data_IF_470744487761
#
_entry.id   IF_470744487761
#
_cell.length_a   1.000
_cell.length_b   1.000
_cell.length_c   1.000
_cell.angle_alpha   90.00
_cell.angle_beta   90.00
_cell.angle_gamma   90.00
#
_symmetry.space_group_name_H-M   'P 1'
#
loop_
_entity.id
_entity.type
_entity.pdbx_description
1 polymer ?
2 polymer ?
3 polymer ?
4 polymer ?
5 non-polymer ?
6 non-polymer ?
7 water ?
#
loop_
_entity_poly.entity_id
_entity_poly.type
_entity_poly.pdbx_seq_one_letter_code
_entity_poly.pdbx_strand_id
1 'polydeoxyribonucleotide' '(DA)(DA)(DT)(DC)(DT)(DT)(DT)(DC)(DC)(DC)(DA)(DC)(DG)(DG)(DT)' ?
2 'polydeoxyribonucleotide' '(DT)(DT)(DA)(DC)(DC)(DG)(DT)(DG)(DG)(DG)(DA)(DA)(DA)(DG)(DA)' ?
#
# COMPACT_ATOMS: atom_id res chain seq x y z
N UNK C 1 -35.68 12.68 -11.74
CA UNK C 1 -35.99 11.74 -10.65
C UNK C 1 -34.76 10.94 -10.21
N UNK C 2 -34.68 10.61 -8.91
CA UNK C 2 -33.45 10.02 -8.38
C UNK C 2 -33.24 8.61 -8.89
N UNK C 3 -32.00 8.14 -8.91
CA UNK C 3 -31.72 6.78 -9.38
C UNK C 3 -32.24 5.74 -8.39
N UNK C 4 -32.28 4.50 -8.85
CA UNK C 4 -32.84 3.42 -8.05
C UNK C 4 -31.94 3.10 -6.87
N UNK C 5 -32.55 2.96 -5.69
CA UNK C 5 -31.84 2.45 -4.53
C UNK C 5 -31.57 0.96 -4.69
N UNK C 6 -30.60 0.45 -3.92
CA UNK C 6 -30.29 -0.98 -3.95
C UNK C 6 -31.45 -1.79 -3.40
N UNK C 7 -31.85 -2.82 -4.13
CA UNK C 7 -32.89 -3.73 -3.65
C UNK C 7 -32.24 -4.89 -2.89
N UNK C 8 -33.06 -5.55 -2.07
CA UNK C 8 -32.57 -6.72 -1.33
C UNK C 8 -32.11 -7.82 -2.27
N UNK C 9 -32.80 -7.98 -3.41
CA UNK C 9 -32.39 -9.00 -4.36
C UNK C 9 -31.05 -8.63 -5.00
N UNK C 10 -30.87 -7.36 -5.35
CA UNK C 10 -29.59 -6.94 -5.90
C UNK C 10 -28.47 -7.15 -4.88
N UNK C 11 -28.75 -6.92 -3.60
CA UNK C 11 -27.73 -7.16 -2.57
C UNK C 11 -27.37 -8.64 -2.49
N UNK C 12 -28.40 -9.51 -2.57
CA UNK C 12 -28.16 -10.95 -2.51
C UNK C 12 -27.34 -11.41 -3.70
N UNK C 13 -27.64 -10.85 -4.88
CA UNK C 13 -26.87 -11.16 -6.08
C UNK C 13 -25.40 -10.78 -5.90
N UNK C 14 -25.15 -9.53 -5.47
CA UNK C 14 -23.77 -9.13 -5.18
C UNK C 14 -23.10 -10.06 -4.18
N UNK C 15 -23.82 -10.42 -3.11
CA UNK C 15 -23.17 -11.20 -2.06
C UNK C 15 -22.76 -12.59 -2.55
N UNK C 16 -23.51 -13.15 -3.52
CA UNK C 16 -23.12 -14.43 -4.12
C UNK C 16 -22.00 -14.24 -5.13
N UNK C 17 -22.22 -13.36 -6.11
CA UNK C 17 -21.30 -13.25 -7.25
C UNK C 17 -20.06 -12.42 -6.92
N UNK C 18 -20.22 -11.37 -6.12
CA UNK C 18 -19.15 -10.40 -5.81
C UNK C 18 -18.75 -9.71 -7.12
N UNK C 19 -17.47 -9.46 -7.36
CA UNK C 19 -17.07 -8.76 -8.57
C UNK C 19 -16.68 -7.33 -8.28
N UNK C 20 -16.05 -7.11 -7.13
CA UNK C 20 -15.64 -5.77 -6.71
C UNK C 20 -14.63 -5.18 -7.68
N UNK C 21 -14.70 -3.86 -7.85
CA UNK C 21 -13.64 -3.11 -8.50
C UNK C 21 -12.80 -2.43 -7.45
N UNK C 22 -11.47 -2.59 -7.53
CA UNK C 22 -10.56 -2.03 -6.55
C UNK C 22 -9.47 -1.19 -7.19
N UNK C 23 -9.17 -0.03 -6.61
CA UNK C 23 -8.04 0.80 -7.01
C UNK C 23 -7.04 0.82 -5.86
N UNK C 24 -5.79 0.47 -6.16
CA UNK C 24 -4.67 0.54 -5.22
C UNK C 24 -3.73 1.64 -5.67
N UNK C 25 -3.24 2.43 -4.73
CA UNK C 25 -2.20 3.41 -4.99
C UNK C 25 -1.02 3.11 -4.05
N UNK C 26 0.12 2.71 -4.61
CA UNK C 26 1.34 2.41 -3.86
C UNK C 26 2.34 3.53 -4.08
N UNK C 27 2.94 4.03 -3.00
CA UNK C 27 3.75 5.23 -3.10
C UNK C 27 4.63 5.37 -1.86
N UNK C 28 5.66 6.22 -1.96
CA UNK C 28 6.49 6.54 -0.82
C UNK C 28 5.79 7.51 0.13
N UNK C 29 6.22 7.49 1.40
CA UNK C 29 5.63 8.33 2.44
C UNK C 29 6.25 9.72 2.49
N UNK C 30 7.40 9.91 1.86
CA UNK C 30 8.04 11.21 1.81
C UNK C 30 8.41 11.48 0.36
N UNK C 31 8.66 12.76 0.06
CA UNK C 31 9.16 13.15 -1.24
C UNK C 31 10.01 14.41 -1.12
N UNK C 32 11.18 14.41 -1.76
CA UNK C 32 12.06 15.57 -1.72
C UNK C 32 11.57 16.60 -2.74
N UNK C 33 11.52 17.86 -2.32
CA UNK C 33 10.97 18.89 -3.18
C UNK C 33 12.01 19.36 -4.19
N UNK C 34 11.52 20.03 -5.23
CA UNK C 34 12.34 20.52 -6.32
C UNK C 34 12.34 22.04 -6.31
N UNK C 35 13.52 22.63 -6.44
CA UNK C 35 13.63 24.09 -6.48
C UNK C 35 13.74 24.58 -7.92
N UNK C 36 13.43 25.85 -8.11
CA UNK C 36 13.59 26.45 -9.42
C UNK C 36 12.86 25.66 -10.49
N UNK C 37 13.57 25.33 -11.56
CA UNK C 37 13.04 24.59 -12.70
C UNK C 37 13.44 23.13 -12.69
N UNK C 38 14.06 22.66 -11.61
CA UNK C 38 14.55 21.29 -11.61
C UNK C 38 13.41 20.31 -11.36
N UNK C 39 13.66 19.04 -11.66
CA UNK C 39 12.68 17.99 -11.47
C UNK C 39 13.36 16.86 -10.68
N UNK C 40 13.03 16.75 -9.39
CA UNK C 40 13.50 15.62 -8.59
C UNK C 40 12.33 14.65 -8.48
N UNK C 41 12.39 13.58 -9.27
CA UNK C 41 11.27 12.68 -9.45
C UNK C 41 10.96 11.87 -8.18
N UNK C 42 9.69 11.52 -8.00
CA UNK C 42 9.33 10.64 -6.89
C UNK C 42 9.91 9.26 -7.14
N UNK C 43 10.68 8.75 -6.18
CA UNK C 43 11.29 7.43 -6.27
C UNK C 43 11.03 6.68 -4.97
N UNK C 44 10.42 5.49 -5.00
CA UNK C 44 9.93 4.76 -6.16
C UNK C 44 8.75 5.48 -6.81
N UNK C 45 8.50 5.18 -8.06
CA UNK C 45 7.43 5.88 -8.78
C UNK C 45 6.08 5.37 -8.31
N UNK C 46 5.15 6.26 -7.98
CA UNK C 46 3.84 5.80 -7.53
C UNK C 46 3.21 4.89 -8.59
N UNK C 47 2.54 3.85 -8.11
CA UNK C 47 2.01 2.81 -8.97
C UNK C 47 0.54 2.62 -8.68
N UNK C 48 -0.29 2.72 -9.72
CA UNK C 48 -1.72 2.52 -9.62
C UNK C 48 -2.05 1.12 -10.12
N UNK C 49 -2.80 0.35 -9.34
CA UNK C 49 -3.24 -0.98 -9.73
C UNK C 49 -4.75 -1.04 -9.75
N UNK C 50 -5.27 -1.71 -10.79
CA UNK C 50 -6.69 -2.01 -10.93
C UNK C 50 -6.88 -3.48 -10.58
N UNK C 51 -7.33 -3.74 -9.37
CA UNK C 51 -7.38 -5.08 -8.80
C UNK C 51 -8.81 -5.61 -8.78
N UNK C 52 -8.90 -6.94 -8.72
CA UNK C 52 -10.17 -7.60 -8.47
C UNK C 52 -10.89 -7.97 -9.75
N UNK C 53 -11.81 -8.93 -9.61
CA UNK C 53 -12.50 -9.48 -10.77
C UNK C 53 -13.49 -8.50 -11.38
N UNK C 54 -13.80 -7.39 -10.71
CA UNK C 54 -14.85 -6.53 -11.22
C UNK C 54 -14.47 -5.74 -12.46
N UNK C 55 -13.18 -5.52 -12.69
CA UNK C 55 -12.77 -4.81 -13.90
C UNK C 55 -13.16 -5.58 -15.15
N UNK C 56 -12.86 -6.88 -15.18
CA UNK C 56 -13.26 -7.69 -16.33
C UNK C 56 -14.78 -7.79 -16.46
N UNK C 57 -15.47 -7.95 -15.32
CA UNK C 57 -16.93 -7.96 -15.35
C UNK C 57 -17.49 -6.65 -15.89
N UNK C 58 -16.97 -5.53 -15.40
CA UNK C 58 -17.44 -4.24 -15.89
C UNK C 58 -17.14 -4.09 -17.38
N UNK C 59 -15.96 -4.53 -17.81
CA UNK C 59 -15.60 -4.46 -19.22
C UNK C 59 -16.59 -5.25 -20.08
N UNK C 60 -16.96 -6.45 -19.63
CA UNK C 60 -17.90 -7.26 -20.40
C UNK C 60 -19.30 -6.65 -20.39
N UNK C 61 -19.77 -6.20 -19.23
CA UNK C 61 -21.06 -5.51 -19.19
C UNK C 61 -21.10 -4.35 -20.18
N UNK C 62 -20.03 -3.54 -20.24
CA UNK C 62 -20.01 -2.38 -21.12
C UNK C 62 -20.06 -2.80 -22.59
N UNK C 63 -19.24 -3.77 -22.97
CA UNK C 63 -19.21 -4.19 -24.36
C UNK C 63 -20.51 -4.87 -24.76
N UNK C 64 -21.15 -5.59 -23.82
CA UNK C 64 -22.49 -6.11 -24.05
C UNK C 64 -23.46 -5.01 -24.43
N UNK C 65 -23.42 -3.89 -23.71
CA UNK C 65 -24.26 -2.73 -24.00
C UNK C 65 -23.75 -1.92 -25.17
N UNK C 66 -22.79 -2.42 -25.93
CA UNK C 66 -22.40 -1.83 -27.19
C UNK C 66 -21.15 -1.00 -27.18
N UNK C 67 -20.30 -1.14 -26.17
CA UNK C 67 -19.03 -0.44 -26.19
C UNK C 67 -18.00 -1.22 -26.99
N UNK C 68 -17.16 -0.50 -27.72
CA UNK C 68 -16.00 -1.11 -28.34
C UNK C 68 -14.99 -1.47 -27.26
N UNK C 69 -13.93 -2.15 -27.68
CA UNK C 69 -12.84 -2.45 -26.75
C UNK C 69 -12.20 -1.17 -26.24
N UNK C 70 -12.08 -0.16 -27.09
CA UNK C 70 -11.45 1.09 -26.70
C UNK C 70 -12.34 1.91 -25.80
N UNK C 71 -13.66 1.82 -25.99
CA UNK C 71 -14.60 2.53 -25.13
C UNK C 71 -14.66 1.93 -23.74
N UNK C 72 -14.42 0.63 -23.60
CA UNK C 72 -14.44 -0.02 -22.30
C UNK C 72 -13.12 0.06 -21.55
N UNK C 73 -12.08 0.57 -22.18
CA UNK C 73 -10.77 0.63 -21.55
C UNK C 73 -10.78 1.68 -20.43
N UNK C 74 -10.34 1.33 -19.21
CA UNK C 74 -10.17 2.37 -18.19
C UNK C 74 -9.04 3.31 -18.55
N UNK C 75 -9.23 4.60 -18.24
CA UNK C 75 -8.17 5.59 -18.38
C UNK C 75 -7.86 6.19 -17.01
N UNK C 76 -6.63 6.65 -16.84
CA UNK C 76 -6.19 7.19 -15.57
C UNK C 76 -5.13 8.26 -15.77
N UNK C 77 -5.24 9.31 -14.96
CA UNK C 77 -4.28 10.39 -14.86
C UNK C 77 -3.88 10.54 -13.40
N UNK C 78 -2.68 11.06 -13.15
CA UNK C 78 -2.23 11.23 -11.77
C UNK C 78 -1.51 12.58 -11.67
N UNK C 79 -1.69 13.23 -10.53
CA UNK C 79 -1.04 14.50 -10.30
C UNK C 79 -0.98 14.78 -8.82
N UNK C 80 -0.35 15.91 -8.47
CA UNK C 80 -0.36 16.39 -7.11
C UNK C 80 -1.75 16.94 -6.82
N UNK C 81 -2.39 16.44 -5.76
CA UNK C 81 -3.72 16.92 -5.43
C UNK C 81 -3.70 18.38 -5.02
N UNK C 82 -4.78 19.08 -5.35
CA UNK C 82 -4.97 20.47 -4.91
C UNK C 82 -3.83 21.37 -5.38
N UNK C 83 -3.50 21.27 -6.66
CA UNK C 83 -2.26 21.84 -7.18
C UNK C 83 -2.44 22.33 -8.60
N UNK C 84 -1.65 23.36 -8.94
CA UNK C 84 -1.57 23.92 -10.28
C UNK C 84 -0.68 23.10 -11.22
N UNK C 85 0.11 22.14 -10.70
CA UNK C 85 0.93 21.31 -11.57
C UNK C 85 0.02 20.41 -12.42
N UNK C 86 0.44 20.15 -13.67
CA UNK C 86 -0.43 19.40 -14.58
C UNK C 86 -0.53 17.93 -14.18
N UNK C 87 -1.65 17.31 -14.51
CA UNK C 87 -1.72 15.86 -14.38
C UNK C 87 -0.98 15.19 -15.53
N UNK C 88 -0.59 13.93 -15.31
CA UNK C 88 0.14 13.14 -16.29
C UNK C 88 -0.63 11.85 -16.54
N UNK C 89 -0.73 11.45 -17.80
CA UNK C 89 -1.54 10.30 -18.16
C UNK C 89 -0.79 9.02 -17.80
N UNK C 90 -1.52 8.03 -17.30
CA UNK C 90 -0.96 6.70 -17.07
C UNK C 90 -1.42 5.79 -18.18
N UNK C 91 -0.53 4.92 -18.66
CA UNK C 91 -0.87 4.03 -19.76
C UNK C 91 -1.19 2.66 -19.17
N UNK C 92 -2.47 2.28 -19.21
CA UNK C 92 -2.92 1.01 -18.66
C UNK C 92 -3.27 -0.01 -19.73
N UNK C 93 -2.96 0.27 -20.99
CA UNK C 93 -3.31 -0.66 -22.07
C UNK C 93 -2.58 -1.99 -21.89
N UNK C 94 -3.36 -3.07 -21.85
CA UNK C 94 -2.78 -4.40 -21.75
C UNK C 94 -2.21 -4.76 -20.40
N UNK C 95 -2.40 -3.92 -19.38
CA UNK C 95 -1.89 -4.18 -18.04
C UNK C 95 -2.95 -3.76 -17.03
N UNK C 96 -2.85 -4.28 -15.81
CA UNK C 96 -3.72 -3.82 -14.74
C UNK C 96 -3.01 -2.86 -13.78
N UNK C 97 -1.92 -2.24 -14.23
CA UNK C 97 -1.15 -1.35 -13.39
C UNK C 97 -0.34 -0.42 -14.29
N UNK C 98 0.06 0.72 -13.72
CA UNK C 98 1.00 1.61 -14.38
C UNK C 98 1.73 2.42 -13.32
N UNK C 99 3.02 2.66 -13.53
CA UNK C 99 3.80 3.51 -12.65
C UNK C 99 3.84 4.93 -13.20
N UNK C 100 4.03 5.88 -12.31
CA UNK C 100 4.17 7.29 -12.68
C UNK C 100 5.62 7.68 -12.39
N UNK C 101 6.43 7.76 -13.44
CA UNK C 101 7.88 7.84 -13.31
C UNK C 101 8.43 9.26 -13.28
N UNK C 102 7.64 10.27 -13.64
CA UNK C 102 8.16 11.63 -13.73
C UNK C 102 7.32 12.62 -12.92
N UNK C 103 6.81 12.22 -11.76
CA UNK C 103 6.17 13.18 -10.86
C UNK C 103 7.21 13.88 -10.00
N UNK C 104 6.89 15.11 -9.62
CA UNK C 104 7.74 15.88 -8.71
C UNK C 104 6.88 16.97 -8.10
N UNK C 105 7.35 17.55 -6.99
CA UNK C 105 6.64 18.68 -6.36
C UNK C 105 7.57 19.89 -6.32
N UNK C 106 7.13 20.99 -6.92
CA UNK C 106 7.85 22.26 -6.94
C UNK C 106 7.76 22.96 -5.60
N UNK C 107 8.77 23.77 -5.28
CA UNK C 107 8.68 24.57 -4.06
C UNK C 107 7.70 25.72 -4.20
N UNK C 108 7.12 25.96 -5.38
CA UNK C 108 5.96 26.85 -5.48
C UNK C 108 4.85 26.42 -4.54
N UNK C 109 4.72 25.11 -4.33
CA UNK C 109 3.77 24.56 -3.38
C UNK C 109 4.35 24.66 -1.98
N UNK C 110 3.61 25.33 -1.10
CA UNK C 110 4.07 25.59 0.26
C UNK C 110 3.51 24.60 1.27
N UNK C 111 2.89 23.52 0.81
CA UNK C 111 2.31 22.57 1.74
C UNK C 111 3.37 21.65 2.33
N UNK C 112 3.13 21.22 3.56
CA UNK C 112 4.06 20.35 4.26
C UNK C 112 3.79 18.89 3.99
N UNK C 113 2.53 18.57 3.65
CA UNK C 113 2.08 17.25 3.25
C UNK C 113 1.21 17.43 2.01
N UNK C 114 1.11 16.38 1.20
CA UNK C 114 0.19 16.41 0.06
C UNK C 114 -0.26 14.99 -0.22
N UNK C 115 -1.26 14.86 -1.07
CA UNK C 115 -1.73 13.58 -1.58
C UNK C 115 -1.62 13.56 -3.09
N UNK C 116 -1.34 12.39 -3.64
CA UNK C 116 -1.52 12.19 -5.06
C UNK C 116 -3.01 12.06 -5.37
N UNK C 117 -3.39 12.54 -6.55
CA UNK C 117 -4.76 12.49 -7.02
C UNK C 117 -4.80 11.67 -8.30
N UNK C 118 -5.57 10.58 -8.30
CA UNK C 118 -5.70 9.72 -9.48
C UNK C 118 -7.11 9.89 -10.05
N UNK C 119 -7.20 10.44 -11.26
CA UNK C 119 -8.47 10.67 -11.93
C UNK C 119 -8.74 9.57 -12.94
N UNK C 120 -9.89 8.89 -12.82
CA UNK C 120 -10.21 7.76 -13.69
C UNK C 120 -11.56 7.93 -14.38
N UNK C 121 -11.63 7.43 -15.62
CA UNK C 121 -12.86 7.35 -16.39
C UNK C 121 -12.67 6.30 -17.47
N UNK C 122 -13.78 5.86 -18.06
CA UNK C 122 -13.71 4.86 -19.12
C UNK C 122 -13.51 5.52 -20.49
N UNK C 123 -13.26 4.67 -21.49
CA UNK C 123 -13.03 5.16 -22.84
C UNK C 123 -14.20 5.87 -23.46
N UNK C 124 -15.44 5.50 -23.10
CA UNK C 124 -16.63 6.22 -23.58
C UNK C 124 -16.91 7.48 -22.76
N UNK C 125 -15.96 7.92 -21.94
CA UNK C 125 -16.02 9.11 -21.09
C UNK C 125 -16.94 8.95 -19.88
N UNK C 126 -17.47 7.74 -19.63
CA UNK C 126 -18.18 7.47 -18.38
C UNK C 126 -17.24 7.73 -17.20
N UNK C 127 -17.71 8.46 -16.21
CA UNK C 127 -16.84 8.84 -15.11
C UNK C 127 -16.67 7.72 -14.10
N UNK C 128 -15.48 7.62 -13.53
CA UNK C 128 -15.26 6.75 -12.38
C UNK C 128 -15.03 7.58 -11.12
N UNK C 129 -13.99 8.38 -11.10
CA UNK C 129 -13.84 9.41 -10.09
C UNK C 129 -12.38 9.74 -9.86
N UNK C 130 -12.12 10.26 -8.65
CA UNK C 130 -10.81 10.72 -8.24
C UNK C 130 -10.44 9.99 -6.95
N UNK C 131 -9.31 9.30 -6.96
CA UNK C 131 -8.86 8.50 -5.83
C UNK C 131 -7.59 9.13 -5.26
N UNK C 132 -7.54 9.28 -3.94
CA UNK C 132 -6.41 9.95 -3.30
C UNK C 132 -5.46 8.95 -2.66
N UNK C 133 -4.17 9.23 -2.79
CA UNK C 133 -3.16 8.43 -2.11
C UNK C 133 -3.23 8.73 -0.62
N UNK C 134 -2.41 8.02 0.15
CA UNK C 134 -2.15 8.44 1.52
C UNK C 134 -1.32 9.72 1.52
N UNK C 135 -1.16 10.30 2.70
CA UNK C 135 -0.50 11.59 2.80
C UNK C 135 0.99 11.40 2.62
N UNK C 136 1.63 12.37 1.96
CA UNK C 136 3.05 12.31 1.64
C UNK C 136 3.72 13.55 2.20
N UNK C 137 4.77 13.37 2.99
CA UNK C 137 5.49 14.46 3.64
C UNK C 137 6.56 15.05 2.73
N UNK C 138 6.55 16.38 2.57
CA UNK C 138 7.57 17.07 1.78
C UNK C 138 8.82 17.26 2.64
N UNK C 139 9.99 16.95 2.09
CA UNK C 139 11.25 17.30 2.73
C UNK C 139 12.09 18.12 1.78
N UNK C 140 12.89 19.03 2.35
CA UNK C 140 13.80 19.80 1.53
C UNK C 140 14.98 18.96 1.10
N UNK C 141 15.54 18.19 2.03
CA UNK C 141 16.60 17.21 1.80
C UNK C 141 16.82 16.47 3.11
N UNK C 142 17.33 15.25 3.09
CA UNK C 142 17.49 14.52 4.35
C UNK C 142 18.57 15.18 5.20
N UNK C 143 18.35 15.21 6.51
CA UNK C 143 19.34 15.81 7.39
C UNK C 143 20.59 14.93 7.44
N UNK C 144 21.73 15.56 7.72
CA UNK C 144 22.96 14.80 7.89
C UNK C 144 23.22 14.42 9.35
N UNK C 145 22.44 14.95 10.28
CA UNK C 145 22.59 14.58 11.68
C UNK C 145 21.96 13.22 11.93
N UNK C 146 22.42 12.55 12.98
CA UNK C 146 21.79 11.31 13.40
C UNK C 146 20.32 11.54 13.68
N UNK C 147 19.49 10.57 13.31
CA UNK C 147 18.04 10.71 13.40
C UNK C 147 17.61 10.55 14.86
N UNK C 148 16.78 11.47 15.31
CA UNK C 148 16.17 11.38 16.62
C UNK C 148 14.87 10.59 16.56
N UNK C 149 14.66 9.71 17.54
CA UNK C 149 13.39 9.00 17.65
C UNK C 149 12.23 9.92 18.00
N UNK C 150 12.50 11.17 18.41
CA UNK C 150 11.42 12.13 18.57
C UNK C 150 10.77 12.46 17.23
N UNK C 151 11.47 12.26 16.12
CA UNK C 151 10.90 12.43 14.79
C UNK C 151 10.48 11.07 14.22
N UNK C 152 9.61 10.38 14.97
CA UNK C 152 9.09 9.10 14.51
C UNK C 152 8.65 9.15 13.06
N UNK C 153 8.15 10.31 12.63
CA UNK C 153 7.83 10.60 11.24
C UNK C 153 8.84 10.02 10.27
N UNK C 154 10.12 10.37 10.45
CA UNK C 154 11.17 9.99 9.51
C UNK C 154 11.86 8.68 9.85
N UNK C 155 11.42 7.97 10.89
CA UNK C 155 12.05 6.70 11.26
C UNK C 155 11.29 5.54 10.61
N UNK C 156 11.74 4.32 10.86
CA UNK C 156 11.16 3.13 10.23
C UNK C 156 10.85 2.10 11.32
N UNK C 157 9.57 1.86 11.56
CA UNK C 157 9.13 0.89 12.57
C UNK C 157 9.21 -0.53 12.02
N UNK C 158 9.61 -1.46 12.89
CA UNK C 158 9.57 -2.87 12.55
C UNK C 158 8.20 -3.26 12.04
N UNK C 159 8.17 -4.06 10.97
CA UNK C 159 6.93 -4.53 10.40
C UNK C 159 6.25 -3.58 9.42
N UNK C 160 6.77 -2.37 9.24
CA UNK C 160 6.26 -1.51 8.19
C UNK C 160 6.97 -1.86 6.87
N UNK C 161 6.66 -1.11 5.81
CA UNK C 161 7.07 -1.43 4.45
C UNK C 161 8.07 -0.40 3.92
N UNK C 162 9.07 -0.88 3.18
CA UNK C 162 10.06 -0.01 2.57
C UNK C 162 10.26 -0.44 1.13
N UNK C 163 10.70 0.52 0.32
CA UNK C 163 11.31 0.24 -0.98
C UNK C 163 12.81 0.43 -0.86
N UNK C 164 13.54 -0.17 -1.80
CA UNK C 164 14.99 -0.09 -1.81
C UNK C 164 15.44 0.09 -3.26
N UNK C 165 16.21 1.14 -3.52
CA UNK C 165 16.72 1.31 -4.87
C UNK C 165 18.21 1.59 -4.86
N UNK C 166 18.84 1.23 -5.99
CA UNK C 166 20.24 1.51 -6.24
C UNK C 166 20.34 2.41 -7.46
N UNK C 167 21.26 3.37 -7.41
CA UNK C 167 21.49 4.31 -8.50
C UNK C 167 22.99 4.50 -8.66
N UNK C 168 23.50 4.48 -9.89
CA UNK C 168 24.94 4.57 -10.13
C UNK C 168 25.32 5.98 -10.62
N UNK C 169 26.24 6.64 -9.90
CA UNK C 169 26.87 7.91 -10.31
C UNK C 169 25.84 8.98 -10.69
N UNK C 170 24.81 9.12 -9.85
CA UNK C 170 23.82 10.19 -9.97
C UNK C 170 23.06 10.17 -11.29
N UNK C 171 22.88 9.01 -11.92
CA UNK C 171 22.21 8.95 -13.22
C UNK C 171 20.81 8.38 -13.06
N UNK C 172 19.81 9.19 -13.42
CA UNK C 172 18.43 8.74 -13.30
C UNK C 172 18.14 7.50 -14.13
N UNK C 173 18.84 7.31 -15.26
CA UNK C 173 18.53 6.15 -16.08
C UNK C 173 18.99 4.86 -15.41
N UNK C 174 19.89 4.94 -14.43
CA UNK C 174 20.46 3.75 -13.80
C UNK C 174 19.67 3.26 -12.61
N UNK C 175 18.63 3.97 -12.18
CA UNK C 175 17.86 3.58 -11.00
C UNK C 175 17.27 2.18 -11.16
N UNK C 176 17.50 1.34 -10.16
CA UNK C 176 16.91 0.01 -10.14
C UNK C 176 16.37 -0.29 -8.75
N UNK C 177 15.24 -0.98 -8.72
CA UNK C 177 14.47 -1.22 -7.51
C UNK C 177 14.51 -2.70 -7.20
N UNK C 178 14.74 -3.04 -5.93
CA UNK C 178 14.55 -4.42 -5.50
C UNK C 178 13.10 -4.82 -5.74
N UNK C 179 12.92 -6.03 -6.25
CA UNK C 179 11.63 -6.50 -6.74
C UNK C 179 11.71 -8.01 -6.85
N UNK C 180 10.59 -8.69 -6.59
CA UNK C 180 10.49 -10.14 -6.72
C UNK C 180 9.65 -10.44 -7.94
N UNK C 181 10.17 -11.27 -8.84
CA UNK C 181 9.46 -11.64 -10.04
C UNK C 181 9.79 -13.08 -10.41
N UNK C 182 8.77 -13.88 -10.66
CA UNK C 182 8.98 -15.27 -11.01
C UNK C 182 9.76 -16.04 -9.96
N UNK C 183 9.45 -15.81 -8.68
CA UNK C 183 10.12 -16.48 -7.60
C UNK C 183 11.56 -16.10 -7.37
N UNK C 184 12.06 -15.04 -8.00
CA UNK C 184 13.44 -14.61 -7.80
C UNK C 184 13.49 -13.12 -7.46
N UNK C 185 14.42 -12.76 -6.58
CA UNK C 185 14.76 -11.36 -6.39
C UNK C 185 15.52 -10.86 -7.59
N UNK C 186 15.18 -9.67 -8.05
CA UNK C 186 15.96 -9.00 -9.08
C UNK C 186 15.91 -7.50 -8.82
N UNK C 187 16.61 -6.73 -9.66
CA UNK C 187 16.66 -5.28 -9.54
C UNK C 187 16.01 -4.70 -10.80
N UNK C 188 14.83 -4.12 -10.66
CA UNK C 188 14.03 -3.75 -11.81
C UNK C 188 14.14 -2.25 -12.11
N UNK C 189 14.18 -1.94 -13.40
CA UNK C 189 14.17 -0.54 -13.85
C UNK C 189 12.77 0.08 -13.74
N UNK C 190 11.72 -0.74 -13.84
CA UNK C 190 10.36 -0.23 -13.93
C UNK C 190 9.44 -0.64 -12.79
N UNK C 191 9.70 -1.72 -12.08
CA UNK C 191 8.80 -2.18 -11.03
C UNK C 191 9.54 -2.16 -9.70
N UNK C 192 8.79 -2.05 -8.61
CA UNK C 192 9.41 -2.03 -7.29
C UNK C 192 8.61 -2.84 -6.29
N UNK C 193 9.32 -3.57 -5.43
CA UNK C 193 8.70 -4.29 -4.35
C UNK C 193 8.51 -3.43 -3.13
N UNK C 194 7.43 -3.70 -2.38
CA UNK C 194 7.22 -3.13 -1.06
C UNK C 194 7.45 -4.24 -0.05
N UNK C 195 8.46 -4.07 0.79
CA UNK C 195 8.97 -5.15 1.62
C UNK C 195 8.72 -4.81 3.08
N UNK C 196 8.14 -5.77 3.81
CA UNK C 196 8.17 -5.64 5.26
C UNK C 196 9.62 -5.68 5.71
N UNK C 197 9.96 -4.82 6.65
CA UNK C 197 11.28 -4.88 7.29
C UNK C 197 11.04 -5.27 8.76
N UNK C 198 11.27 -6.54 9.06
CA UNK C 198 11.02 -7.11 10.39
C UNK C 198 12.29 -7.09 11.22
N UNK C 199 12.20 -6.58 12.44
CA UNK C 199 13.33 -6.63 13.36
C UNK C 199 13.39 -7.98 14.07
N UNK C 200 14.54 -8.64 14.02
CA UNK C 200 14.78 -9.87 14.75
C UNK C 200 15.79 -9.60 15.86
N UNK C 201 15.64 -10.32 16.97
CA UNK C 201 16.68 -10.27 17.98
C UNK C 201 17.94 -10.97 17.46
N UNK C 202 19.07 -10.59 18.05
CA UNK C 202 20.38 -10.97 17.49
C UNK C 202 20.57 -12.49 17.42
N UNK C 203 19.95 -13.24 18.33
CA UNK C 203 20.17 -14.68 18.36
C UNK C 203 19.14 -15.47 17.59
N UNK C 204 18.21 -14.79 16.90
CA UNK C 204 17.22 -15.50 16.08
C UNK C 204 17.90 -16.20 14.91
N UNK C 205 17.67 -17.50 14.79
CA UNK C 205 18.32 -18.29 13.76
C UNK C 205 17.59 -18.15 12.43
N UNK C 206 18.20 -18.67 11.37
CA UNK C 206 17.57 -18.68 10.05
C UNK C 206 16.27 -19.48 10.08
N UNK C 207 15.47 -19.28 9.04
CA UNK C 207 14.21 -19.96 8.92
C UNK C 207 13.10 -19.14 8.30
N UNK C 208 12.02 -19.81 7.90
CA UNK C 208 10.87 -19.13 7.33
C UNK C 208 9.92 -18.61 8.40
N UNK C 209 9.87 -19.28 9.56
CA UNK C 209 9.13 -18.78 10.71
C UNK C 209 10.12 -18.17 11.68
N UNK C 210 9.80 -16.98 12.18
CA UNK C 210 10.74 -16.26 13.04
C UNK C 210 9.98 -15.31 13.94
N UNK C 211 10.56 -15.04 15.11
CA UNK C 211 9.97 -14.10 16.04
C UNK C 211 10.36 -12.68 15.66
N UNK C 212 9.37 -11.83 15.49
CA UNK C 212 9.61 -10.42 15.21
C UNK C 212 9.52 -9.64 16.50
N UNK C 213 10.31 -8.59 16.58
CA UNK C 213 10.36 -7.68 17.71
C UNK C 213 9.82 -6.32 17.26
N UNK C 214 9.26 -5.58 18.20
CA UNK C 214 8.74 -4.26 17.90
C UNK C 214 9.84 -3.21 18.05
N UNK C 215 9.56 -2.00 17.62
CA UNK C 215 10.47 -0.89 17.76
C UNK C 215 10.91 -0.35 16.41
N UNK C 216 11.74 0.70 16.49
CA UNK C 216 12.29 1.33 15.29
C UNK C 216 13.58 0.66 14.86
N UNK C 217 13.78 0.58 13.54
CA UNK C 217 14.99 -0.05 13.00
C UNK C 217 16.20 0.86 13.23
N UNK C 218 17.27 0.29 13.79
CA UNK C 218 18.55 0.95 13.95
C UNK C 218 19.62 0.22 13.15
N UNK C 219 20.65 0.97 12.73
CA UNK C 219 21.81 0.34 12.10
C UNK C 219 22.43 -0.70 13.03
N UNK C 220 22.93 -1.78 12.44
CA UNK C 220 23.54 -2.85 13.20
C UNK C 220 22.57 -3.91 13.67
N UNK C 221 21.27 -3.68 13.54
CA UNK C 221 20.30 -4.69 13.91
C UNK C 221 20.13 -5.70 12.79
N UNK C 222 19.64 -6.89 13.16
CA UNK C 222 19.33 -7.96 12.23
C UNK C 222 17.89 -7.82 11.78
N UNK C 223 17.65 -7.85 10.45
CA UNK C 223 16.30 -7.65 9.91
C UNK C 223 15.97 -8.75 8.90
N UNK C 224 14.67 -8.92 8.71
CA UNK C 224 14.12 -9.78 7.67
C UNK C 224 13.33 -8.91 6.70
N UNK C 225 13.68 -8.95 5.42
CA UNK C 225 12.93 -8.30 4.36
C UNK C 225 12.01 -9.33 3.70
N UNK C 226 10.71 -9.04 3.68
CA UNK C 226 9.72 -9.95 3.11
C UNK C 226 8.85 -9.19 2.13
N UNK C 227 8.83 -9.63 0.89
CA UNK C 227 7.93 -9.09 -0.11
C UNK C 227 6.49 -9.19 0.39
N UNK C 228 5.80 -8.04 0.47
CA UNK C 228 4.42 -8.01 0.93
C UNK C 228 3.43 -8.59 -0.08
N UNK C 229 3.91 -9.05 -1.23
CA UNK C 229 3.05 -9.64 -2.25
C UNK C 229 3.33 -11.12 -2.42
N UNK C 230 4.60 -11.49 -2.60
CA UNK C 230 4.96 -12.88 -2.83
C UNK C 230 5.31 -13.64 -1.56
N UNK C 231 5.51 -12.96 -0.43
CA UNK C 231 6.01 -13.62 0.75
C UNK C 231 7.46 -14.08 0.68
N UNK C 232 8.11 -13.98 -0.48
CA UNK C 232 9.52 -14.34 -0.57
C UNK C 232 10.36 -13.44 0.33
N UNK C 233 11.34 -14.04 0.99
CA UNK C 233 12.18 -13.33 1.93
C UNK C 233 13.64 -13.49 1.57
N UNK C 234 14.43 -12.58 2.06
CA UNK C 234 15.87 -12.73 1.95
C UNK C 234 16.38 -13.41 3.21
N UNK C 235 17.58 -14.00 3.17
CA UNK C 235 18.18 -14.48 4.42
C UNK C 235 18.36 -13.31 5.38
N UNK C 236 18.62 -13.65 6.65
CA UNK C 236 18.83 -12.62 7.66
C UNK C 236 19.88 -11.64 7.20
N UNK C 237 19.60 -10.36 7.37
CA UNK C 237 20.50 -9.29 6.98
C UNK C 237 20.79 -8.41 8.19
N UNK C 238 21.97 -7.79 8.19
CA UNK C 238 22.30 -6.73 9.13
C UNK C 238 22.36 -5.43 8.34
N UNK C 239 21.41 -4.54 8.64
CA UNK C 239 21.33 -3.24 7.96
C UNK C 239 22.47 -2.36 8.49
N UNK C 240 23.34 -1.91 7.61
CA UNK C 240 24.46 -1.08 8.02
C UNK C 240 24.41 0.27 7.31
N UNK C 241 24.94 1.28 8.01
CA UNK C 241 24.95 2.62 7.50
C UNK C 241 26.08 2.78 6.47
N UNK C 242 25.74 3.36 5.32
CA UNK C 242 26.73 3.64 4.28
C UNK C 242 27.25 5.06 4.49
N UNK C 243 28.57 5.19 4.40
CA UNK C 243 29.27 6.47 4.47
C UNK C 243 30.23 6.50 3.30
N UNK C 244 29.96 7.38 2.34
CA UNK C 244 30.69 7.43 1.07
C UNK C 244 30.53 6.05 0.43
N UNK C 245 31.58 5.27 0.22
CA UNK C 245 31.45 3.93 -0.34
C UNK C 245 31.91 2.85 0.64
N UNK C 246 31.70 3.07 1.93
CA UNK C 246 32.03 2.10 2.96
C UNK C 246 30.79 1.82 3.79
N UNK C 247 30.66 0.58 4.24
CA UNK C 247 29.68 0.23 5.27
C UNK C 247 30.32 0.41 6.64
N UNK C 248 29.63 1.12 7.54
CA UNK C 248 30.11 1.29 8.91
C UNK C 248 29.62 0.12 9.75
N UNK C 249 30.54 -0.59 10.39
CA UNK C 249 30.13 -1.75 11.17
C UNK C 249 29.63 -1.37 12.56
N UNK C 250 30.00 -0.19 13.05
CA UNK C 250 29.72 0.18 14.43
C UNK C 250 28.57 1.18 14.59
N UNK C 251 28.00 1.71 13.51
CA UNK C 251 26.89 2.66 13.64
C UNK C 251 25.67 1.96 14.23
N UNK C 252 24.94 2.67 15.10
CA UNK C 252 23.73 2.12 15.68
C UNK C 252 22.63 3.16 15.89
N UNK C 253 22.65 4.26 15.15
CA UNK C 253 21.58 5.25 15.24
C UNK C 253 20.36 4.81 14.42
N UNK C 254 19.19 5.42 14.64
CA UNK C 254 17.99 5.00 13.88
C UNK C 254 18.13 5.21 12.38
N UNK C 255 17.64 4.24 11.59
CA UNK C 255 17.57 4.40 10.15
C UNK C 255 16.51 5.46 9.82
N UNK C 256 16.83 6.33 8.87
CA UNK C 256 15.92 7.41 8.50
C UNK C 256 15.60 7.34 7.01
N UNK C 257 14.57 8.09 6.62
CA UNK C 257 14.10 8.10 5.24
C UNK C 257 15.18 8.55 4.27
N UNK C 258 15.27 7.87 3.14
CA UNK C 258 16.21 8.19 2.06
C UNK C 258 17.68 8.03 2.47
N UNK C 259 17.98 7.44 3.64
CA UNK C 259 19.35 7.08 3.98
C UNK C 259 19.89 6.03 3.02
N UNK C 260 21.20 6.07 2.77
CA UNK C 260 21.86 5.03 2.00
C UNK C 260 22.26 3.91 2.96
N UNK C 261 21.92 2.66 2.60
CA UNK C 261 22.04 1.49 3.45
C UNK C 261 22.78 0.38 2.72
N UNK C 262 23.49 -0.45 3.48
CA UNK C 262 24.04 -1.71 2.99
C UNK C 262 23.47 -2.84 3.83
N UNK C 263 23.34 -4.02 3.20
CA UNK C 263 22.74 -5.19 3.84
C UNK C 263 23.75 -6.32 3.85
N UNK C 264 24.35 -6.55 5.02
CA UNK C 264 25.30 -7.62 5.21
C UNK C 264 24.54 -8.92 5.42
N UNK C 265 24.89 -9.95 4.64
CA UNK C 265 24.27 -11.25 4.82
C UNK C 265 24.82 -11.86 6.11
N UNK C 266 23.97 -12.00 7.12
CA UNK C 266 24.43 -12.42 8.44
C UNK C 266 25.16 -13.75 8.35
N UNK C 267 26.27 -13.86 9.09
CA UNK C 267 27.05 -15.09 9.22
C UNK C 267 27.71 -15.49 7.89
N UNK C 268 28.11 -14.50 7.10
CA UNK C 268 28.92 -14.74 5.90
C UNK C 268 30.25 -14.02 6.07
N UNK C 269 31.13 -14.21 5.09
CA UNK C 269 32.42 -13.52 5.04
C UNK C 269 32.27 -12.19 4.29
N UNK C 270 31.77 -11.18 5.02
CA UNK C 270 31.67 -9.82 4.49
C UNK C 270 30.89 -9.77 3.16
N UNK C 271 29.89 -10.63 3.01
CA UNK C 271 29.05 -10.65 1.82
C UNK C 271 27.90 -9.67 2.00
N UNK C 272 27.68 -8.82 0.99
CA UNK C 272 26.62 -7.81 1.02
C UNK C 272 25.64 -8.02 -0.14
N UNK C 273 24.38 -7.72 0.13
CA UNK C 273 23.37 -7.74 -0.92
C UNK C 273 23.71 -6.71 -1.99
N UNK C 274 23.70 -7.13 -3.25
CA UNK C 274 24.37 -6.37 -4.30
C UNK C 274 23.67 -6.57 -5.63
N UNK C 275 23.45 -5.48 -6.37
CA UNK C 275 22.99 -5.65 -7.74
C UNK C 275 24.18 -5.65 -8.69
N UNK C 276 24.01 -6.35 -9.79
CA UNK C 276 24.91 -6.32 -10.95
C UNK C 276 24.00 -6.26 -12.17
N UNK C 277 23.81 -5.05 -12.70
CA UNK C 277 22.76 -4.78 -13.70
C UNK C 277 21.44 -5.21 -13.08
N UNK C 278 20.65 -6.08 -13.71
CA UNK C 278 19.40 -6.53 -13.12
C UNK C 278 19.59 -7.67 -12.11
N UNK C 279 20.76 -8.33 -12.08
CA UNK C 279 20.97 -9.47 -11.19
C UNK C 279 21.17 -9.03 -9.73
N UNK C 280 20.54 -9.76 -8.81
CA UNK C 280 20.79 -9.63 -7.37
C UNK C 280 21.71 -10.75 -6.94
N UNK C 281 22.85 -10.40 -6.36
CA UNK C 281 23.85 -11.33 -5.89
C UNK C 281 24.31 -10.90 -4.51
N UNK C 282 25.28 -11.64 -3.97
CA UNK C 282 26.06 -11.19 -2.82
C UNK C 282 27.50 -10.96 -3.26
N UNK C 283 28.09 -9.87 -2.77
CA UNK C 283 29.42 -9.45 -3.19
C UNK C 283 30.26 -9.12 -1.96
N UNK C 284 31.50 -9.60 -1.95
CA UNK C 284 32.34 -9.48 -0.78
C UNK C 284 32.91 -8.08 -0.66
N UNK C 285 32.79 -7.50 0.53
CA UNK C 285 33.41 -6.23 0.85
C UNK C 285 34.91 -6.39 1.09
N UNK C 286 35.63 -5.27 0.96
CA UNK C 286 37.09 -5.23 1.14
C UNK C 286 37.43 -4.51 2.43
N UNK C 287 38.32 -5.04 3.27
CA UNK C 287 38.64 -4.37 4.53
C UNK C 287 39.28 -3.01 4.28
N UNK C 288 38.86 -2.02 5.06
CA UNK C 288 39.38 -0.67 4.90
C UNK C 288 40.81 -0.58 5.44
N UNK C 289 41.64 0.29 4.85
CA UNK C 289 43.03 0.41 5.33
C UNK C 289 43.08 1.01 6.72
N UNK C 290 43.67 0.26 7.66
CA UNK C 290 43.85 0.66 9.05
C UNK C 290 42.53 0.63 9.82
N UNK C 291 41.49 1.27 9.27
CA UNK C 291 40.21 1.37 9.96
C UNK C 291 39.49 0.02 9.92
N UNK C 292 39.29 -0.57 11.09
CA UNK C 292 38.68 -1.89 11.20
C UNK C 292 37.16 -1.83 11.32
N UNK C 293 36.59 -0.64 11.50
CA UNK C 293 35.16 -0.46 11.71
C UNK C 293 34.40 -0.18 10.42
N UNK C 294 35.07 -0.14 9.27
CA UNK C 294 34.42 0.12 8.00
C UNK C 294 34.87 -0.91 6.98
N UNK C 295 34.00 -1.20 6.01
CA UNK C 295 34.34 -2.07 4.89
C UNK C 295 33.92 -1.42 3.58
N UNK C 296 34.81 -1.50 2.59
CA UNK C 296 34.55 -0.98 1.25
C UNK C 296 33.57 -1.90 0.54
N UNK C 297 32.54 -1.34 -0.08
CA UNK C 297 31.50 -2.17 -0.71
C UNK C 297 31.41 -1.83 -2.19
N UNK C 298 30.84 -2.76 -2.94
CA UNK C 298 30.58 -2.57 -4.36
C UNK C 298 29.57 -1.45 -4.61
N UNK C 299 29.71 -0.78 -5.76
CA UNK C 299 28.73 0.24 -6.21
C UNK C 299 27.31 -0.27 -6.05
N UNK C 300 27.07 -1.54 -6.43
CA UNK C 300 25.78 -2.18 -6.38
C UNK C 300 25.28 -2.57 -5.01
N UNK C 301 26.06 -2.35 -3.95
CA UNK C 301 25.70 -2.77 -2.59
C UNK C 301 25.18 -1.61 -1.74
N UNK C 302 25.07 -0.43 -2.30
CA UNK C 302 24.51 0.73 -1.61
C UNK C 302 23.04 0.89 -2.02
N UNK C 303 22.14 0.90 -1.05
CA UNK C 303 20.69 0.93 -1.28
C UNK C 303 20.06 2.12 -0.54
N UNK C 304 19.26 2.93 -1.26
CA UNK C 304 18.45 3.95 -0.62
C UNK C 304 17.16 3.35 -0.09
N UNK C 305 16.89 3.55 1.17
CA UNK C 305 15.70 3.00 1.82
C UNK C 305 14.65 4.10 1.93
N UNK C 306 13.38 3.76 1.67
CA UNK C 306 12.32 4.75 1.84
C UNK C 306 11.01 4.03 2.21
N UNK C 307 10.33 4.55 3.23
CA UNK C 307 9.07 3.94 3.66
C UNK C 307 7.99 4.16 2.60
N UNK C 308 7.13 3.17 2.42
CA UNK C 308 6.06 3.27 1.44
C UNK C 308 4.71 3.00 2.11
N UNK C 309 3.64 3.30 1.38
CA UNK C 309 2.27 3.25 1.91
C UNK C 309 1.35 2.75 0.81
N UNK C 310 0.06 2.70 1.12
CA UNK C 310 -0.91 2.09 0.23
C UNK C 310 -2.27 2.70 0.50
N UNK C 311 -2.90 3.26 -0.51
CA UNK C 311 -4.31 3.60 -0.45
C UNK C 311 -5.07 2.56 -1.26
N UNK C 312 -6.25 2.18 -0.77
CA UNK C 312 -7.00 1.10 -1.41
C UNK C 312 -8.49 1.43 -1.35
N UNK C 313 -9.18 1.28 -2.48
CA UNK C 313 -10.60 1.63 -2.55
C UNK C 313 -11.34 0.57 -3.35
N UNK C 314 -12.51 0.17 -2.84
CA UNK C 314 -13.30 -0.89 -3.45
C UNK C 314 -14.75 -0.47 -3.61
N UNK C 315 -15.30 -0.70 -4.80
CA UNK C 315 -16.66 -0.29 -5.12
C UNK C 315 -17.26 -1.28 -6.11
N UNK C 316 -18.60 -1.29 -6.16
CA UNK C 316 -19.35 -2.15 -7.05
C UNK C 316 -20.64 -1.44 -7.44
N UNK C 317 -20.97 -1.49 -8.73
CA UNK C 317 -22.17 -0.84 -9.25
C UNK C 317 -23.37 -1.75 -8.98
N UNK C 318 -23.88 -1.69 -7.74
CA UNK C 318 -24.90 -2.64 -7.30
C UNK C 318 -26.20 -2.54 -8.07
N UNK C 319 -26.56 -1.35 -8.56
CA UNK C 319 -27.71 -1.19 -9.44
C UNK C 319 -27.32 -0.75 -10.84
N UNK C 320 -26.09 -1.02 -11.26
CA UNK C 320 -25.65 -0.63 -12.59
C UNK C 320 -24.96 0.71 -12.57
N UNK C 321 -24.58 1.20 -13.75
CA UNK C 321 -23.84 2.47 -13.82
C UNK C 321 -24.66 3.62 -13.27
N UNK C 322 -23.96 4.61 -12.71
CA UNK C 322 -24.61 5.74 -12.09
C UNK C 322 -24.03 7.02 -12.64
N UNK C 323 -24.78 8.10 -12.46
CA UNK C 323 -24.33 9.40 -12.91
C UNK C 323 -23.20 9.93 -12.03
N UNK C 324 -23.34 9.81 -10.72
CA UNK C 324 -22.32 10.35 -9.82
C UNK C 324 -21.04 9.51 -9.87
N UNK C 325 -19.87 10.12 -9.65
CA UNK C 325 -18.67 9.31 -9.47
C UNK C 325 -18.83 8.41 -8.26
N UNK C 326 -18.12 7.28 -8.29
CA UNK C 326 -18.18 6.36 -7.16
C UNK C 326 -17.35 6.85 -5.99
N UNK C 327 -16.51 7.89 -6.22
CA UNK C 327 -15.66 8.49 -5.23
C UNK C 327 -16.35 9.69 -4.60
N UNK C 328 -15.95 10.10 -3.39
CA UNK C 328 -14.92 9.47 -2.54
C UNK C 328 -15.39 8.13 -2.00
N UNK C 329 -14.54 7.10 -2.04
CA UNK C 329 -14.94 5.76 -1.62
C UNK C 329 -14.78 5.64 -0.12
N UNK C 330 -15.83 5.25 0.62
CA UNK C 330 -15.67 5.03 2.06
C UNK C 330 -14.77 3.84 2.37
N UNK C 331 -13.98 4.00 3.43
CA UNK C 331 -13.09 2.95 3.93
C UNK C 331 -13.39 2.76 5.41
N UNK C 332 -13.65 1.53 5.82
CA UNK C 332 -13.96 1.24 7.22
C UNK C 332 -12.72 0.63 7.85
N UNK C 333 -12.25 1.28 8.91
CA UNK C 333 -11.11 0.79 9.70
C UNK C 333 -11.56 -0.22 10.75
N UNK C 334 -12.64 0.06 11.47
CA UNK C 334 -12.98 -0.74 12.63
C UNK C 334 -14.48 -0.66 12.92
N UNK C 335 -14.99 -1.71 13.53
CA UNK C 335 -16.34 -1.76 14.08
C UNK C 335 -16.26 -1.88 15.59
N UNK C 336 -17.12 -1.15 16.29
CA UNK C 336 -17.18 -1.22 17.75
C UNK C 336 -18.63 -1.36 18.18
N UNK C 337 -18.88 -2.31 19.08
CA UNK C 337 -20.23 -2.62 19.54
C UNK C 337 -20.56 -1.78 20.76
N UNK C 338 -21.75 -1.16 20.76
CA UNK C 338 -22.21 -0.30 21.86
C UNK C 338 -23.52 -0.80 22.47
N UNK C 342 -29.47 0.20 25.98
CA UNK C 342 -30.69 0.30 25.20
C UNK C 342 -30.66 -0.62 23.99
N UNK C 343 -30.88 -0.04 22.81
CA UNK C 343 -30.79 -0.79 21.56
C UNK C 343 -29.32 -1.00 21.22
N UNK C 344 -29.02 -2.14 20.60
CA UNK C 344 -27.65 -2.44 20.21
C UNK C 344 -27.24 -1.60 19.02
N UNK C 345 -26.18 -0.82 19.18
CA UNK C 345 -25.65 0.04 18.13
C UNK C 345 -24.28 -0.48 17.72
N UNK C 346 -23.97 -0.41 16.42
CA UNK C 346 -22.64 -0.67 15.91
C UNK C 346 -22.06 0.63 15.37
N UNK C 347 -20.85 0.98 15.83
CA UNK C 347 -20.15 2.17 15.39
C UNK C 347 -19.10 1.80 14.35
N UNK C 348 -19.09 2.52 13.24
CA UNK C 348 -18.08 2.34 12.19
C UNK C 348 -17.13 3.52 12.25
N UNK C 349 -15.83 3.23 12.25
CA UNK C 349 -14.77 4.23 12.16
C UNK C 349 -14.03 4.07 10.85
N UNK C 350 -13.81 5.18 10.14
CA UNK C 350 -13.07 5.12 8.90
C UNK C 350 -12.96 6.46 8.22
N UNK C 351 -13.03 6.50 6.89
CA UNK C 351 -12.93 7.76 6.15
C UNK C 351 -13.97 7.80 5.04
N UNK C 352 -14.27 9.02 4.60
CA UNK C 352 -15.08 9.26 3.41
C UNK C 352 -16.52 8.81 3.59
N UNK C 353 -17.01 8.79 4.82
CA UNK C 353 -18.42 8.53 5.06
C UNK C 353 -19.25 9.75 4.64
N UNK C 354 -20.45 9.50 4.13
CA UNK C 354 -21.39 10.54 3.73
C UNK C 354 -22.79 10.23 4.24
N UNK C 355 -23.68 11.23 4.28
CA UNK C 355 -25.04 10.99 4.76
C UNK C 355 -25.92 10.22 3.76
N UNK C 356 -25.41 9.86 2.59
CA UNK C 356 -26.20 9.04 1.67
C UNK C 356 -25.78 7.57 1.73
N UNK C 357 -25.08 7.17 2.78
CA UNK C 357 -24.68 5.78 2.99
C UNK C 357 -25.61 5.10 3.98
N UNK C 358 -25.81 3.80 3.81
CA UNK C 358 -26.48 2.97 4.80
C UNK C 358 -25.66 1.71 5.03
N UNK C 359 -25.64 1.24 6.28
CA UNK C 359 -24.98 -0.02 6.63
C UNK C 359 -25.94 -1.17 6.36
N UNK C 360 -25.45 -2.19 5.67
CA UNK C 360 -26.21 -3.42 5.47
C UNK C 360 -25.48 -4.54 6.22
N UNK C 361 -26.24 -5.31 7.00
CA UNK C 361 -25.78 -6.56 7.61
C UNK C 361 -26.33 -7.69 6.75
N UNK C 362 -25.45 -8.42 6.07
CA UNK C 362 -25.97 -9.35 5.08
C UNK C 362 -26.83 -8.59 4.08
N UNK C 363 -28.05 -9.08 3.84
CA UNK C 363 -28.98 -8.42 2.95
C UNK C 363 -30.01 -7.56 3.69
N UNK C 364 -29.73 -7.23 4.94
CA UNK C 364 -30.64 -6.46 5.77
C UNK C 364 -30.10 -5.04 5.91
N UNK C 365 -30.76 -4.08 5.29
CA UNK C 365 -30.38 -2.69 5.44
C UNK C 365 -30.73 -2.19 6.84
N UNK C 366 -29.82 -1.47 7.49
CA UNK C 366 -30.02 -1.04 8.86
C UNK C 366 -30.18 0.48 8.95
N UNK C 367 -30.92 0.91 9.96
CA UNK C 367 -31.04 2.33 10.24
C UNK C 367 -29.68 2.90 10.62
N UNK C 368 -29.27 3.94 9.90
CA UNK C 368 -27.91 4.46 9.96
C UNK C 368 -27.93 5.93 10.33
N UNK C 369 -27.03 6.33 11.23
CA UNK C 369 -26.90 7.72 11.68
C UNK C 369 -25.54 8.25 11.26
N UNK C 370 -25.56 9.19 10.32
CA UNK C 370 -24.34 9.86 9.91
C UNK C 370 -23.90 10.87 10.96
N UNK C 371 -22.64 10.80 11.36
CA UNK C 371 -22.05 11.79 12.28
C UNK C 371 -21.04 12.69 11.59
N UNK C 372 -20.10 12.12 10.84
CA UNK C 372 -19.08 12.88 10.12
C UNK C 372 -18.40 11.89 9.18
N UNK C 373 -17.40 12.37 8.46
CA UNK C 373 -16.72 11.53 7.47
C UNK C 373 -16.00 10.34 8.06
N UNK C 374 -15.75 10.36 9.37
CA UNK C 374 -14.97 9.31 10.03
C UNK C 374 -15.80 8.44 10.97
N UNK C 375 -17.09 8.76 11.17
CA UNK C 375 -17.87 8.04 12.17
C UNK C 375 -19.33 7.91 11.75
N UNK C 376 -19.86 6.69 11.80
CA UNK C 376 -21.28 6.40 11.61
C UNK C 376 -21.76 5.45 12.69
N UNK C 377 -23.06 5.52 12.98
CA UNK C 377 -23.74 4.62 13.90
C UNK C 377 -24.85 3.93 13.16
N UNK C 378 -25.05 2.65 13.44
CA UNK C 378 -26.21 1.95 12.90
C UNK C 378 -26.81 1.06 13.97
N UNK C 379 -28.09 0.73 13.79
CA UNK C 379 -28.81 -0.14 14.72
C UNK C 379 -28.70 -1.57 14.23
N UNK C 380 -28.24 -2.45 15.10
CA UNK C 380 -28.02 -3.86 14.75
C UNK C 380 -29.36 -4.54 14.53
N UNK C 381 -29.57 -5.20 13.41
CA UNK C 381 -30.86 -5.86 13.17
C UNK C 381 -31.07 -7.00 14.16
N UNK C 382 -32.34 -7.22 14.51
CA UNK C 382 -32.67 -8.37 15.34
C UNK C 382 -32.15 -9.65 14.69
N UNK C 383 -31.72 -10.60 15.53
CA UNK C 383 -31.23 -11.88 15.03
C UNK C 383 -32.27 -12.57 14.18
N UNK C 384 -33.55 -12.30 14.44
CA UNK C 384 -34.61 -12.97 13.69
C UNK C 384 -34.61 -12.57 12.22
N UNK C 385 -33.94 -11.45 11.89
CA UNK C 385 -33.76 -11.10 10.48
C UNK C 385 -32.83 -12.07 9.77
N UNK C 386 -32.08 -12.88 10.51
CA UNK C 386 -31.19 -13.85 9.91
C UNK C 386 -31.51 -15.29 10.26
N UNK C 387 -32.17 -15.54 11.39
CA UNK C 387 -32.62 -16.88 11.78
C UNK C 387 -34.09 -16.79 12.18
N UNK C 388 -34.95 -17.49 11.43
CA UNK C 388 -36.37 -17.15 11.35
C UNK C 388 -37.09 -17.28 12.69
N UNK C 389 -36.75 -18.29 13.47
CA UNK C 389 -37.52 -18.50 14.68
C UNK C 389 -36.91 -17.94 15.95
N UNK C 390 -35.65 -17.54 15.85
CA UNK C 390 -34.86 -17.19 17.03
C UNK C 390 -35.43 -15.94 17.71
N UNK C 391 -35.76 -16.09 19.00
CA UNK C 391 -36.02 -14.95 19.86
C UNK C 391 -34.78 -14.57 20.64
N UNK C 392 -33.68 -15.28 20.46
CA UNK C 392 -32.38 -14.92 21.01
C UNK C 392 -31.31 -15.62 20.18
N UNK C 393 -30.07 -15.27 20.44
CA UNK C 393 -28.95 -15.82 19.67
C UNK C 393 -28.62 -17.19 20.25
N UNK C 394 -29.06 -18.23 19.55
CA UNK C 394 -28.87 -19.62 19.99
C UNK C 394 -27.43 -20.08 19.80
N UNK C 395 -26.87 -19.79 18.63
CA UNK C 395 -25.49 -20.08 18.28
C UNK C 395 -24.93 -18.85 17.61
N UNK C 396 -23.59 -18.72 17.54
CA UNK C 396 -23.02 -17.55 16.86
C UNK C 396 -23.40 -17.52 15.39
N UNK C 397 -23.65 -16.31 14.90
CA UNK C 397 -24.09 -16.09 13.52
C UNK C 397 -23.32 -14.90 12.96
N UNK C 398 -22.60 -15.12 11.87
CA UNK C 398 -21.70 -14.14 11.28
C UNK C 398 -22.28 -13.64 9.97
N UNK C 399 -22.32 -12.32 9.81
CA UNK C 399 -22.87 -11.68 8.61
C UNK C 399 -21.87 -10.65 8.10
N UNK C 400 -21.83 -10.36 6.80
CA UNK C 400 -20.94 -9.31 6.32
C UNK C 400 -21.49 -7.93 6.62
N UNK C 401 -20.59 -6.99 6.84
CA UNK C 401 -20.93 -5.57 6.98
C UNK C 401 -20.52 -4.88 5.67
N UNK C 402 -21.45 -4.09 5.12
CA UNK C 402 -21.31 -3.49 3.80
C UNK C 402 -21.89 -2.08 3.84
N UNK C 403 -21.24 -1.15 3.14
CA UNK C 403 -21.76 0.20 2.98
C UNK C 403 -22.41 0.32 1.61
N UNK C 404 -23.55 0.99 1.56
CA UNK C 404 -24.33 1.11 0.33
C UNK C 404 -24.78 2.55 0.21
N UNK C 405 -24.59 3.12 -0.98
CA UNK C 405 -24.98 4.50 -1.28
C UNK C 405 -26.40 4.52 -1.85
N UNK C 406 -27.03 5.69 -1.76
CA UNK C 406 -28.43 5.80 -2.14
C UNK C 406 -28.67 5.55 -3.61
N UNK C 407 -27.62 5.55 -4.45
CA UNK C 407 -27.78 5.19 -5.85
C UNK C 407 -27.31 3.76 -6.15
N UNK C 408 -27.20 2.91 -5.12
CA UNK C 408 -26.93 1.50 -5.34
C UNK C 408 -25.46 1.12 -5.41
N UNK C 409 -24.53 2.09 -5.36
CA UNK C 409 -23.13 1.72 -5.32
C UNK C 409 -22.85 0.99 -4.00
N UNK C 410 -22.13 -0.11 -4.09
CA UNK C 410 -21.84 -0.99 -2.96
C UNK C 410 -20.36 -0.89 -2.62
N UNK C 411 -20.06 -0.64 -1.36
CA UNK C 411 -18.68 -0.48 -0.87
C UNK C 411 -18.41 -1.55 0.18
N UNK C 412 -17.80 -2.66 -0.23
CA UNK C 412 -17.62 -3.75 0.73
C UNK C 412 -16.55 -3.40 1.74
N UNK C 413 -16.65 -4.01 2.91
CA UNK C 413 -15.60 -3.95 3.92
C UNK C 413 -15.00 -5.34 4.08
N UNK C 414 -13.86 -5.42 4.71
CA UNK C 414 -13.35 -6.75 5.00
C UNK C 414 -13.94 -7.30 6.28
N UNK C 415 -14.92 -6.61 6.84
CA UNK C 415 -15.31 -6.82 8.23
C UNK C 415 -16.67 -7.51 8.30
N UNK C 416 -16.82 -8.34 9.33
CA UNK C 416 -18.04 -9.06 9.57
C UNK C 416 -18.55 -8.70 10.96
N UNK C 417 -19.83 -8.98 11.18
CA UNK C 417 -20.43 -8.85 12.48
C UNK C 417 -20.90 -10.23 12.91
N UNK C 418 -20.60 -10.60 14.15
CA UNK C 418 -21.01 -11.90 14.67
C UNK C 418 -21.94 -11.72 15.86
N UNK C 419 -23.19 -12.14 15.69
CA UNK C 419 -24.12 -12.32 16.81
C UNK C 419 -23.59 -13.41 17.72
N UNK C 420 -23.40 -13.10 19.01
CA UNK C 420 -22.83 -14.08 19.95
C UNK C 420 -23.89 -14.55 20.94
N UNK C 421 -23.91 -15.85 21.25
CA UNK C 421 -24.98 -16.38 22.12
C UNK C 421 -24.97 -15.70 23.47
N UNK C 422 -26.15 -15.66 24.09
CA UNK C 422 -26.33 -14.95 25.34
C UNK C 422 -26.09 -15.90 26.50
N UNK C 423 -24.97 -15.75 27.25
CA UNK C 423 -24.62 -16.67 28.34
C UNK C 423 -25.20 -16.23 29.68
N UNK D 1 3.00 -11.80 17.08
CA UNK D 1 4.37 -11.35 17.22
C UNK D 1 5.37 -12.35 16.62
N UNK D 2 5.02 -12.88 15.45
CA UNK D 2 5.84 -13.85 14.73
C UNK D 2 5.37 -13.90 13.29
N UNK D 3 6.29 -13.76 12.35
CA UNK D 3 5.95 -13.65 10.94
C UNK D 3 6.24 -14.96 10.20
N UNK D 4 5.68 -15.06 9.00
CA UNK D 4 5.70 -16.29 8.19
C UNK D 4 6.12 -15.94 6.76
N UNK D 5 7.41 -16.04 6.48
CA UNK D 5 7.90 -15.92 5.11
C UNK D 5 7.56 -17.17 4.32
N UNK D 6 6.89 -17.00 3.18
CA UNK D 6 6.50 -18.16 2.39
C UNK D 6 7.72 -18.96 1.93
N UNK D 7 8.75 -18.29 1.42
CA UNK D 7 10.00 -18.95 1.07
C UNK D 7 11.16 -18.01 1.28
N UNK D 8 12.32 -18.57 1.57
CA UNK D 8 13.54 -17.78 1.77
C UNK D 8 14.44 -18.03 0.57
N UNK D 9 14.69 -16.97 -0.20
CA UNK D 9 15.44 -17.06 -1.44
C UNK D 9 16.93 -17.16 -1.17
N UNK D 10 17.61 -17.98 -1.96
CA UNK D 10 19.07 -18.09 -1.87
C UNK D 10 19.69 -17.03 -2.75
N UNK D 11 20.72 -16.35 -2.23
CA UNK D 11 21.37 -15.25 -2.92
C UNK D 11 22.59 -15.80 -3.65
N UNK D 12 22.59 -15.85 -4.99
CA UNK D 12 23.77 -16.36 -5.72
C UNK D 12 25.01 -15.52 -5.45
N UNK D 13 26.17 -16.12 -5.67
CA UNK D 13 27.44 -15.42 -5.49
C UNK D 13 28.02 -14.97 -6.83
N UNK D 14 28.86 -13.94 -6.75
CA UNK D 14 29.56 -13.40 -7.92
C UNK D 14 30.39 -14.47 -8.63
#
# INVERSE_FOLDING_TARGET
SPPKRLTREAMRNYLKERGDQTVLILHAKVAQKSYGNEKRFFCPPPCVYLMGSGWKKKKEQMERDGCSEQESQPCAFIGIGNSDQEMQQLNLEGKNYCTAKTLYISDSDKRKHFMLSVKMFYGNSDDIGVFLSKRIKVISKPSKKKQSLKNADLCIASGTKVALFNRLRSQTVSTRYLHVEGGNFHASSQQWGAFYIHLLDDDESEGEEFTVRDGYIHYGQTVKLVCSVTGMALPRLIIRKVDKQTALLDADDPVSQLHKCAFYLKDTERMYLCLSQERIIQFQATPCPKEQNKEMINDGASWTIISTDKAEYTFYEGMGPVLAPVTPVPVVESLQLNGGGDVAMLELTGQNFTPNLRVWFGDVEAETMYRCGESMLCVVPDISAFREGWRWVRQPVQVPVTLVRNDGVIYSTSLTFTYTPEP
KKATATTTWMVPTA
#
